data_IF_571835169664
#
_entry.id   IF_571835169664
#
_cell.length_a   1.000
_cell.length_b   1.000
_cell.length_c   1.000
_cell.angle_alpha   90.00
_cell.angle_beta   90.00
_cell.angle_gamma   90.00
#
_symmetry.space_group_name_H-M   'P 1'
#
loop_
_entity.id
_entity.type
_entity.pdbx_description
1 polymer ?
#
# COMPACT_ATOMS: atom_id res chain seq x y z
N UNK A 1 19.72 -22.59 -16.53
CA UNK A 1 19.27 -21.74 -17.89
C UNK A 1 17.66 -22.14 -18.54
N UNK A 2 16.74 -21.28 -17.38
CA UNK A 2 16.29 -20.05 -18.34
C UNK A 2 15.68 -20.64 -19.64
N UNK A 3 15.13 -20.39 -20.43
CA UNK A 3 13.30 -19.56 -20.12
C UNK A 3 12.30 -19.92 -21.09
N UNK A 4 11.77 -20.45 -21.07
CA UNK A 4 10.18 -20.19 -21.15
C UNK A 4 9.21 -19.62 -20.76
N UNK A 5 8.61 -18.40 -21.77
CA UNK A 5 8.18 -18.66 -23.16
C UNK A 5 6.90 -17.52 -23.20
N UNK A 6 7.01 -16.88 -24.34
CA UNK A 6 5.36 -16.05 -24.68
C UNK A 6 5.56 -14.73 -24.51
N UNK A 7 5.87 -13.78 -25.50
CA UNK A 7 5.45 -12.67 -26.14
C UNK A 7 4.31 -12.06 -24.94
N UNK A 8 4.21 -11.10 -25.86
CA UNK A 8 3.61 -9.95 -26.84
C UNK A 8 4.54 -8.63 -26.58
N UNK A 9 5.51 -8.34 -26.92
CA UNK A 9 5.40 -7.07 -28.24
C UNK A 9 4.61 -5.58 -27.68
N UNK A 10 5.43 -4.71 -28.00
CA UNK A 10 5.22 -3.57 -29.01
C UNK A 10 6.43 -2.52 -28.52
N UNK A 11 7.26 -2.67 -29.82
CA UNK A 11 7.92 -1.98 -29.89
C UNK A 11 7.09 -0.54 -30.51
N UNK A 12 7.65 0.35 -30.24
CA UNK A 12 6.91 1.54 -30.91
C UNK A 12 8.45 2.60 -30.79
N UNK A 13 9.59 2.73 -32.05
CA UNK A 13 10.77 3.51 -31.60
C UNK A 13 10.44 4.79 -32.13
N UNK A 14 10.13 5.86 -31.06
CA UNK A 14 9.53 7.17 -31.59
C UNK A 14 10.97 7.70 -31.66
N UNK A 15 11.79 8.39 -33.01
CA UNK A 15 12.85 9.24 -32.77
C UNK A 15 12.50 10.45 -33.05
N UNK A 16 13.06 11.04 -31.72
CA UNK A 16 13.03 12.15 -31.61
C UNK A 16 13.68 12.76 -31.37
N UNK A 17 14.27 13.44 -32.67
CA UNK A 17 15.54 14.86 -32.68
C UNK A 17 15.19 15.85 -32.06
N UNK A 18 16.16 16.11 -31.15
CA UNK A 18 16.51 17.19 -30.39
C UNK A 18 16.14 17.44 -28.79
N UNK A 19 17.12 17.95 -28.16
CA UNK A 19 17.03 18.00 -26.42
C UNK A 19 16.94 16.94 -25.69
N UNK A 20 17.54 16.12 -25.23
CA UNK A 20 17.73 15.20 -24.12
C UNK A 20 17.50 16.16 -22.96
N UNK A 21 16.63 16.03 -22.39
CA UNK A 21 16.03 16.97 -21.04
C UNK A 21 16.17 15.43 -20.41
N UNK A 22 17.46 14.69 -19.55
CA UNK A 22 16.85 13.46 -18.89
C UNK A 22 16.36 13.70 -18.28
N UNK A 23 14.77 13.34 -17.74
CA UNK A 23 14.29 12.98 -16.71
C UNK A 23 14.88 12.03 -16.34
N UNK A 24 15.48 11.65 -15.44
CA UNK A 24 15.37 10.36 -14.59
C UNK A 24 14.51 10.30 -13.70
N UNK A 25 13.68 9.23 -14.07
CA UNK A 25 12.54 8.76 -12.98
C UNK A 25 13.71 8.84 -11.56
N UNK A 26 12.80 9.67 -10.44
CA UNK A 26 12.91 9.38 -9.43
C UNK A 26 12.71 8.53 -8.36
N UNK A 27 12.88 7.23 -9.00
CA UNK A 27 12.47 6.28 -8.26
C UNK A 27 12.32 6.57 -6.27
N UNK A 28 11.17 6.90 -5.99
CA UNK A 28 10.68 7.34 -4.65
C UNK A 28 10.82 5.40 -4.18
N UNK A 29 12.43 5.44 -3.29
CA UNK A 29 12.38 4.55 -2.42
C UNK A 29 11.31 4.18 -1.67
N UNK A 30 10.39 3.38 -2.26
CA UNK A 30 9.08 3.13 -1.18
C UNK A 30 9.93 2.29 -0.05
N UNK A 31 9.74 3.23 1.11
CA UNK A 31 10.31 2.14 2.05
C UNK A 31 9.66 0.65 2.53
N UNK A 32 10.43 -0.20 3.13
CA UNK A 32 10.05 -1.29 2.71
C UNK A 32 9.52 -1.44 4.16
N UNK A 33 7.73 -1.77 4.18
CA UNK A 33 7.06 -2.77 5.36
C UNK A 33 7.55 -3.44 6.18
N UNK A 34 7.89 -3.12 7.41
CA UNK A 34 8.75 -4.57 8.30
C UNK A 34 7.66 -5.21 8.59
N UNK A 35 8.16 -6.63 8.57
CA UNK A 35 7.11 -7.90 8.85
C UNK A 35 6.44 -7.86 10.16
N UNK A 36 6.62 -7.22 11.17
CA UNK A 36 6.09 -6.44 12.41
C UNK A 36 4.86 -5.80 12.24
N UNK A 37 4.78 -5.04 10.82
CA UNK A 37 3.74 -4.23 10.58
C UNK A 37 2.86 -5.15 9.28
N UNK A 38 3.53 -5.43 8.89
CA UNK A 38 2.84 -6.29 7.11
C UNK A 38 2.28 -7.24 7.49
N UNK A 39 2.77 -8.12 8.46
CA UNK A 39 1.87 -9.25 8.41
C UNK A 39 0.64 -9.03 9.06
N UNK A 40 0.44 -8.37 10.23
CA UNK A 40 -0.79 -7.87 11.01
C UNK A 40 -1.68 -7.27 9.75
N UNK A 41 -1.01 -5.99 8.48
CA UNK A 41 -1.70 -5.38 7.90
C UNK A 41 -2.65 -6.15 6.95
N UNK A 42 -1.51 -7.68 6.25
CA UNK A 42 -1.95 -8.61 5.65
C UNK A 42 -3.18 -9.36 5.63
N UNK A 43 -3.18 -9.31 6.54
CA UNK A 43 -4.53 -10.24 7.86
C UNK A 43 -5.31 -9.54 7.84
N UNK A 44 -5.51 -8.24 7.91
CA UNK A 44 -6.34 -7.20 8.37
C UNK A 44 -7.08 -7.09 6.98
N UNK A 45 -5.78 -6.69 5.88
CA UNK A 45 -6.68 -6.48 4.18
C UNK A 45 -7.30 -8.04 3.46
N UNK A 46 -6.91 -8.63 4.04
CA UNK A 46 -8.03 -10.29 3.72
C UNK A 46 -9.27 -10.48 4.76
N UNK A 47 -9.48 -10.26 5.90
CA UNK A 47 -10.37 -9.67 6.34
C UNK A 47 -11.54 -9.02 5.75
N UNK A 48 -10.76 -7.70 5.18
CA UNK A 48 -11.36 -6.93 4.40
C UNK A 48 -12.15 -7.12 3.49
N UNK A 49 -11.82 -8.13 2.72
CA UNK A 49 -11.78 -8.99 1.76
C UNK A 49 -12.89 -9.74 1.96
N UNK A 50 -13.01 -9.86 3.30
CA UNK A 50 -14.50 -10.87 3.80
C UNK A 50 -15.45 -10.14 4.51
N UNK A 51 -15.65 -8.84 4.35
CA UNK A 51 -16.28 -8.10 5.21
C UNK A 51 -16.39 -8.16 6.72
N UNK A 52 -15.10 -8.54 7.27
CA UNK A 52 -15.04 -8.85 8.30
C UNK A 52 -14.08 -7.49 9.08
N UNK A 53 -15.07 -5.97 8.98
CA UNK A 53 -14.31 -4.89 9.47
C UNK A 53 -13.84 -4.51 11.10
N UNK A 54 -14.73 -5.35 11.94
CA UNK A 54 -14.22 -5.40 13.19
C UNK A 54 -12.92 -6.03 13.70
N UNK A 55 -12.75 -7.47 12.94
CA UNK A 55 -11.82 -8.31 13.11
C UNK A 55 -10.43 -7.52 12.14
N UNK A 56 -10.81 -6.61 10.81
CA UNK A 56 -9.79 -6.13 10.35
C UNK A 56 -9.47 -5.11 11.46
N UNK A 57 -9.64 -3.70 11.98
CA UNK A 57 -9.77 -3.05 12.75
C UNK A 57 -8.90 -3.83 14.19
N UNK A 58 -9.33 -5.42 14.79
CA UNK A 58 -8.15 -5.72 15.63
C UNK A 58 -6.89 -5.90 15.26
N UNK A 59 -7.05 -6.44 13.87
CA UNK A 59 -5.58 -6.92 13.51
C UNK A 59 -4.64 -5.07 13.17
N UNK A 60 -5.59 -4.05 12.75
CA UNK A 60 -4.82 -2.97 12.02
C UNK A 60 -4.36 -2.58 13.64
N UNK A 61 -4.67 -2.38 14.98
CA UNK A 61 -4.72 -2.12 16.08
C UNK A 61 -3.20 -3.06 16.80
N UNK A 62 -3.02 -4.37 16.49
CA UNK A 62 -1.73 -5.19 16.51
C UNK A 62 -0.44 -4.52 15.71
N UNK A 63 -0.87 -4.16 14.82
CA UNK A 63 0.25 -3.16 13.58
C UNK A 63 0.22 -2.18 14.20
N UNK A 64 -0.62 -1.11 15.10
CA UNK A 64 -0.12 0.25 15.43
C UNK A 64 0.12 -0.20 17.36
N UNK A 65 0.10 -1.24 18.04
CA UNK A 65 0.88 -1.35 18.52
C UNK A 65 2.41 -1.28 18.68
N UNK A 66 3.30 -1.51 17.41
CA UNK A 66 4.56 -1.65 16.65
C UNK A 66 5.10 -0.26 16.84
N UNK A 67 6.09 0.35 17.77
CA UNK A 67 6.59 1.53 17.93
C UNK A 67 7.50 1.49 16.46
N UNK A 68 8.21 3.07 17.03
CA UNK A 68 9.13 3.70 15.77
C UNK A 68 8.58 3.39 14.47
N UNK A 69 7.67 3.40 14.03
CA UNK A 69 6.81 3.34 12.91
C UNK A 69 7.56 4.51 12.05
N UNK A 70 8.14 4.21 10.33
CA UNK A 70 8.09 4.95 9.78
C UNK A 70 6.67 5.52 8.99
N UNK A 71 7.17 7.17 8.32
CA UNK A 71 5.96 7.82 7.84
C UNK A 71 5.19 6.92 6.75
N UNK A 72 5.62 5.59 6.17
CA UNK A 72 5.26 4.96 5.42
C UNK A 72 4.50 3.76 5.48
N UNK A 73 4.90 3.24 6.80
CA UNK A 73 3.98 2.24 7.78
C UNK A 73 3.05 2.95 8.15
N UNK A 74 3.08 4.13 8.86
CA UNK A 74 1.92 5.13 9.29
C UNK A 74 0.68 5.27 8.61
N UNK A 75 1.05 5.77 7.29
CA UNK A 75 0.46 6.21 5.88
C UNK A 75 -0.21 4.62 5.93
N UNK A 76 0.12 3.75 5.28
CA UNK A 76 -0.17 2.56 5.14
C UNK A 76 -1.41 1.96 6.31
N UNK A 77 -1.20 2.26 7.67
CA UNK A 77 -2.20 1.45 8.57
C UNK A 77 -3.24 2.66 8.91
N UNK A 78 -2.76 3.97 8.46
CA UNK A 78 -4.14 4.81 8.32
C UNK A 78 -4.93 4.98 7.31
N UNK A 79 -4.53 4.54 6.18
CA UNK A 79 -5.13 4.42 4.85
C UNK A 79 -6.19 3.35 5.49
N UNK A 80 -5.83 1.83 5.62
CA UNK A 80 -6.33 0.85 5.92
C UNK A 80 -7.51 1.06 7.23
N UNK A 81 -6.80 1.37 8.27
CA UNK A 81 -8.17 2.29 9.31
C UNK A 81 -9.24 2.83 8.85
N UNK A 82 -9.39 3.63 7.79
CA UNK A 82 -10.49 4.45 7.59
C UNK A 82 -11.12 3.54 6.52
N UNK A 83 -10.69 2.69 5.43
CA UNK A 83 -11.06 1.36 5.04
C UNK A 83 -11.92 0.64 5.98
N UNK A 84 -11.54 -0.08 7.30
CA UNK A 84 -11.89 -0.99 7.84
C UNK A 84 -13.39 -0.05 8.77
N UNK A 85 -12.77 1.25 9.30
CA UNK A 85 -13.71 2.14 9.57
C UNK A 85 -15.08 2.13 8.98
N UNK A 86 -14.73 2.73 7.60
CA UNK A 86 -15.77 3.23 6.98
C UNK A 86 -17.06 2.01 6.51
N UNK A 87 -16.15 0.54 6.16
CA UNK A 87 -16.89 -0.54 6.12
C UNK A 87 -17.65 -1.16 7.46
N UNK A 88 -17.31 -1.05 9.05
CA UNK A 88 -17.93 -0.75 9.91
C UNK A 88 -19.49 0.18 10.53
N UNK A 89 -19.33 0.40 9.35
CA UNK A 89 -20.41 2.10 9.70
C UNK A 89 -19.33 3.75 10.61
N UNK A 90 -18.79 3.19 10.97
CA UNK A 90 -17.80 4.05 11.99
C UNK A 90 -17.09 5.16 11.33
N UNK A 91 -18.01 5.86 10.91
CA UNK A 91 -17.66 7.14 9.90
C UNK A 91 -16.75 8.51 10.71
N UNK A 92 -17.05 8.70 11.91
CA UNK A 92 -16.05 9.48 12.45
C UNK A 92 -14.72 8.60 12.49
N UNK A 93 -14.68 7.82 12.67
CA UNK A 93 -13.07 7.09 12.55
C UNK A 93 -12.74 6.93 11.69
N UNK A 94 -13.20 6.60 10.22
CA UNK A 94 -13.04 6.88 8.87
C UNK A 94 -12.78 8.34 8.27
N UNK A 95 -13.37 9.28 8.82
CA UNK A 95 -12.58 10.54 8.47
C UNK A 95 -11.26 10.76 9.23
N UNK A 96 -11.31 11.06 10.52
CA UNK A 96 -10.18 10.90 11.56
C UNK A 96 -8.82 10.40 10.78
N UNK A 97 -9.12 8.87 9.93
CA UNK A 97 -7.77 8.05 9.54
C UNK A 97 -7.39 8.36 8.32
N UNK A 98 -8.67 9.31 7.49
CA UNK A 98 -7.89 9.88 6.39
C UNK A 98 -7.66 11.29 5.97
N UNK A 99 -7.44 11.83 7.11
CA UNK A 99 -6.82 13.30 7.55
C UNK A 99 -5.16 12.63 8.39
N UNK A 100 -4.99 12.04 8.59
CA UNK A 100 -3.91 11.50 8.93
C UNK A 100 -2.59 11.35 8.30
#
# INVERSE_FOLDING_TARGET
>A
MTVAGVLKRLALALVFTGAALFLAPVAQAQEAVRPEIGKPLKAAGDLLKAGKHKEALAKIREADAVGNKTANETYLLERMRGSAAAGAGDVPAAIKSFEA
#
